data_IF_541539673182
#
_entry.id   IF_541539673182
#
_cell.length_a   1.000
_cell.length_b   1.000
_cell.length_c   1.000
_cell.angle_alpha   90.00
_cell.angle_beta   90.00
_cell.angle_gamma   90.00
#
_symmetry.space_group_name_H-M   'P 1'
#
loop_
_entity.id
_entity.type
_entity.pdbx_description
1 polymer ?
#
# COMPACT_ATOMS: atom_id res chain seq x y z
N UNK A 1 2.17 -5.49 18.36
CA UNK A 1 1.17 -4.74 18.52
C UNK A 1 -0.26 -5.76 17.90
N UNK A 2 -1.43 -5.40 18.43
CA UNK A 2 -2.40 -6.56 18.07
C UNK A 2 -3.51 -5.77 16.95
N UNK A 3 -3.81 -6.27 15.88
CA UNK A 3 -5.07 -6.12 14.67
C UNK A 3 -6.00 -7.43 14.74
N UNK A 4 -7.12 -6.25 15.55
CA UNK A 4 -8.18 -6.93 15.23
C UNK A 4 -9.19 -7.09 14.08
N UNK A 5 -9.35 -8.28 13.83
CA UNK A 5 -10.78 -8.23 12.46
C UNK A 5 -11.77 -8.79 12.75
N UNK A 6 -12.93 -8.13 12.56
CA UNK A 6 -14.01 -7.94 12.73
C UNK A 6 -14.86 -8.34 11.85
N UNK A 7 -15.61 -10.05 11.78
CA UNK A 7 -16.39 -10.51 10.15
C UNK A 7 -17.71 -10.43 11.07
N UNK A 8 -18.33 -8.99 10.61
CA UNK A 8 -19.64 -8.79 10.75
C UNK A 8 -20.81 -10.09 10.60
N UNK A 9 -20.63 -10.22 9.62
CA UNK A 9 -21.66 -11.49 8.80
C UNK A 9 -21.54 -12.76 10.03
N UNK A 10 -20.39 -13.56 10.31
CA UNK A 10 -20.40 -14.50 11.16
C UNK A 10 -20.00 -14.62 12.33
N UNK A 11 -20.29 -12.94 13.03
CA UNK A 11 -20.45 -12.63 14.27
C UNK A 11 -19.02 -13.44 14.73
N UNK A 12 -17.99 -13.11 14.04
CA UNK A 12 -16.48 -13.34 14.77
C UNK A 12 -15.82 -12.61 14.88
N UNK A 13 -14.58 -12.72 15.66
CA UNK A 13 -13.21 -11.87 15.55
C UNK A 13 -12.05 -12.43 15.63
N UNK A 14 -11.29 -12.25 15.04
CA UNK A 14 -9.63 -12.62 15.68
C UNK A 14 -8.73 -11.41 15.98
N UNK A 15 -7.74 -11.91 16.46
CA UNK A 15 -6.65 -11.05 17.43
C UNK A 15 -5.29 -11.66 17.02
N UNK A 16 -4.88 -11.17 15.39
CA UNK A 16 -3.41 -11.12 15.24
C UNK A 16 -2.37 -10.48 15.73
N UNK A 17 -1.17 -10.95 15.21
CA UNK A 17 0.14 -9.88 15.59
C UNK A 17 0.24 -8.96 14.20
N UNK A 18 0.85 -8.08 14.25
CA UNK A 18 0.87 -7.19 12.75
C UNK A 18 1.46 -8.08 11.88
N UNK A 19 2.64 -8.84 12.36
CA UNK A 19 3.59 -9.72 11.66
C UNK A 19 3.01 -10.35 11.05
N UNK A 20 1.66 -11.18 11.55
CA UNK A 20 1.38 -12.28 10.40
C UNK A 20 0.05 -11.71 9.21
N UNK A 21 0.14 -10.28 9.38
CA UNK A 21 -0.67 -10.09 7.99
C UNK A 21 1.04 -9.76 7.09
N UNK A 22 1.94 -9.37 7.26
CA UNK A 22 3.27 -9.27 6.55
C UNK A 22 3.56 -10.60 6.02
N UNK A 23 3.30 -11.82 6.68
CA UNK A 23 3.68 -12.55 6.13
C UNK A 23 2.74 -13.43 5.20
N UNK A 24 1.11 -12.95 5.42
CA UNK A 24 -0.03 -13.69 5.18
C UNK A 24 0.23 -13.06 3.68
N UNK A 25 0.48 -11.50 3.19
CA UNK A 25 0.15 -10.84 2.22
C UNK A 25 1.34 -10.26 1.40
N UNK A 26 2.98 -10.69 2.26
CA UNK A 26 3.94 -11.12 1.24
C UNK A 26 4.81 -9.51 0.73
N UNK A 27 4.14 -8.71 2.10
CA UNK A 27 4.77 -7.55 1.82
C UNK A 27 5.88 -6.85 1.54
N UNK A 28 7.19 -6.85 1.30
CA UNK A 28 8.09 -6.27 1.56
C UNK A 28 8.80 -5.19 3.07
N UNK A 29 7.96 -3.93 2.60
CA UNK A 29 8.19 -3.39 4.22
C UNK A 29 7.39 -3.79 5.09
N UNK A 30 6.01 -4.93 5.07
CA UNK A 30 5.05 -4.54 5.95
C UNK A 30 3.52 -3.93 6.03
N UNK A 31 3.35 -3.60 7.30
CA UNK A 31 2.50 -2.57 7.18
C UNK A 31 2.75 -1.13 7.43
N UNK A 32 3.75 -0.58 7.70
CA UNK A 32 3.87 0.45 7.39
C UNK A 32 3.51 0.99 5.43
N UNK A 33 4.38 0.00 4.55
CA UNK A 33 4.12 -0.14 3.50
C UNK A 33 2.67 0.42 3.22
N UNK A 34 1.59 -0.18 3.44
CA UNK A 34 0.49 -0.37 3.40
C UNK A 34 -0.05 1.27 3.82
N UNK A 35 0.25 1.68 4.99
CA UNK A 35 0.44 2.88 5.66
C UNK A 35 0.65 4.50 4.51
N UNK A 36 1.88 3.77 3.89
CA UNK A 36 2.52 4.66 2.83
C UNK A 36 1.78 4.84 1.56
N UNK A 37 1.41 3.78 1.05
CA UNK A 37 0.40 3.17 -0.26
C UNK A 37 -0.95 4.18 0.22
N UNK A 38 -1.72 3.78 0.92
CA UNK A 38 -2.95 4.35 1.36
C UNK A 38 -2.73 5.89 1.43
N UNK A 39 -1.93 6.75 2.27
CA UNK A 39 -1.28 7.97 1.88
C UNK A 39 -1.28 8.54 0.65
N UNK A 40 -0.65 7.57 -0.06
CA UNK A 40 0.04 7.92 -1.69
C UNK A 40 1.19 8.42 -1.49
N UNK A 41 2.02 8.11 -0.28
CA UNK A 41 3.66 8.59 0.06
C UNK A 41 4.18 7.53 -0.90
N UNK A 42 5.72 7.81 -1.00
CA UNK A 42 6.21 6.74 -1.65
C UNK A 42 7.19 6.33 -0.75
N UNK A 43 7.21 4.60 -0.76
CA UNK A 43 8.08 4.20 0.38
C UNK A 43 9.23 3.73 0.14
N UNK A 44 10.38 4.51 0.59
CA UNK A 44 12.01 4.13 0.36
C UNK A 44 12.31 2.92 1.12
N UNK A 45 13.42 1.95 0.44
CA UNK A 45 14.63 1.32 1.03
C UNK A 45 15.86 2.05 1.41
N UNK A 46 16.22 2.08 2.66
CA UNK A 46 17.27 3.09 3.16
C UNK A 46 19.05 2.61 2.50
N UNK A 47 18.88 0.84 2.00
CA UNK A 47 19.87 0.50 1.51
C UNK A 47 19.81 0.04 0.22
N UNK A 48 19.19 0.90 -0.33
CA UNK A 48 18.78 0.86 -2.63
C UNK A 48 19.12 1.89 -2.64
N UNK A 49 20.42 2.65 -3.41
CA UNK A 49 20.57 3.38 -4.21
C UNK A 49 19.83 3.05 -5.43
N UNK A 50 18.96 4.75 -5.72
CA UNK A 50 18.08 5.12 -6.83
C UNK A 50 18.90 5.77 -8.34
N UNK A 51 18.97 5.58 -9.03
CA UNK A 51 19.38 5.97 -10.11
C UNK A 51 17.97 6.53 -10.80
N UNK A 52 18.26 7.49 -11.77
CA UNK A 52 17.06 8.39 -12.55
C UNK A 52 17.60 8.39 -13.92
N UNK A 53 16.28 8.12 -14.75
CA UNK A 53 16.04 8.40 -15.86
C UNK A 53 14.69 8.81 -16.35
N UNK A 54 14.72 8.99 -17.89
CA UNK A 54 13.48 8.81 -18.20
C UNK A 54 12.89 7.91 -18.91
N UNK A 55 11.98 7.68 -18.82
CA UNK A 55 11.01 6.21 -19.38
C UNK A 55 9.57 6.63 -19.53
N UNK A 56 9.06 6.22 -20.72
CA UNK A 56 7.78 6.19 -20.96
C UNK A 56 7.31 7.89 -20.98
N UNK A 57 7.65 8.69 -20.88
CA UNK A 57 7.40 9.85 -20.40
C UNK A 57 7.42 10.43 -19.05
N UNK A 58 7.64 9.69 -18.25
CA UNK A 58 7.87 9.81 -16.93
C UNK A 58 9.10 9.98 -16.32
N UNK A 59 9.33 10.74 -15.14
CA UNK A 59 10.63 10.56 -14.98
C UNK A 59 10.68 8.92 -13.81
N UNK A 60 11.73 8.23 -14.09
CA UNK A 60 11.66 7.41 -13.04
C UNK A 60 12.78 6.70 -12.18
N UNK A 61 12.54 6.58 -10.77
CA UNK A 61 13.35 6.23 -9.91
C UNK A 61 13.49 4.53 -10.00
N UNK A 62 14.96 3.89 -9.83
CA UNK A 62 14.78 2.80 -9.76
C UNK A 62 16.19 2.06 -9.11
N UNK A 63 15.99 1.31 -8.48
CA UNK A 63 17.41 0.72 -8.20
C UNK A 63 17.41 -0.65 -7.23
N UNK A 64 18.26 -1.15 -6.45
CA UNK A 64 18.23 -2.71 -5.79
C UNK A 64 19.03 -3.34 -5.01
N UNK A 65 18.61 -3.73 -3.88
CA UNK A 65 19.84 -4.22 -3.32
C UNK A 65 20.14 -5.64 -3.27
N UNK A 66 19.63 -6.32 -4.49
CA UNK A 66 20.00 -7.90 -4.67
C UNK A 66 18.78 -8.74 -3.64
N UNK A 67 18.24 -8.24 -2.75
CA UNK A 67 16.97 -9.15 -1.82
C UNK A 67 15.96 -8.18 -3.02
N UNK A 68 15.32 -6.81 -3.05
CA UNK A 68 14.46 -6.29 -3.51
C UNK A 68 15.13 -5.21 -4.87
N UNK A 69 13.65 -5.24 -5.55
CA UNK A 69 14.24 -3.94 -6.41
C UNK A 69 13.23 -3.27 -6.57
N UNK A 70 13.33 -2.17 -6.99
CA UNK A 70 12.18 -1.17 -6.79
C UNK A 70 11.93 -0.24 -7.98
N UNK A 71 11.39 0.12 -8.19
CA UNK A 71 11.05 1.48 -9.19
C UNK A 71 9.67 2.35 -9.25
N UNK A 72 10.05 3.58 -9.33
CA UNK A 72 8.96 4.86 -9.19
C UNK A 72 8.60 5.66 -10.18
N UNK A 73 7.69 5.51 -10.89
CA UNK A 73 7.44 6.98 -12.01
C UNK A 73 6.78 7.51 -11.49
N UNK A 74 6.84 8.97 -11.96
CA UNK A 74 6.48 10.20 -11.34
C UNK A 74 6.34 10.94 -13.06
N UNK A 75 5.34 11.97 -12.75
CA UNK A 75 4.88 12.55 -14.02
C UNK A 75 5.73 13.98 -14.10
N UNK A 76 6.32 14.51 -15.46
CA UNK A 76 6.97 15.49 -16.31
C UNK A 76 6.46 16.85 -15.54
N UNK A 77 7.02 17.42 -14.57
CA UNK A 77 6.63 19.17 -14.21
C UNK A 77 6.07 18.79 -12.87
N UNK A 78 5.00 18.26 -12.84
CA UNK A 78 4.17 18.42 -11.85
C UNK A 78 5.13 17.25 -10.62
N UNK A 79 5.93 16.28 -10.83
CA UNK A 79 6.54 15.08 -10.47
C UNK A 79 5.33 13.96 -9.43
N UNK A 80 4.08 14.32 -10.05
CA UNK A 80 3.01 13.41 -9.12
C UNK A 80 3.29 11.92 -9.95
N UNK A 81 2.86 11.31 -8.44
CA UNK A 81 3.67 9.43 -8.11
C UNK A 81 2.56 8.63 -9.06
N UNK A 82 3.33 8.30 -9.98
CA UNK A 82 2.07 7.35 -11.00
C UNK A 82 2.15 6.24 -10.38
N UNK A 83 3.33 5.61 -10.37
CA UNK A 83 3.14 4.17 -9.90
C UNK A 83 4.59 3.86 -8.57
N UNK A 84 4.35 3.27 -7.88
CA UNK A 84 5.84 2.81 -7.59
C UNK A 84 5.37 0.71 -7.27
N UNK A 85 6.24 0.26 -7.37
CA UNK A 85 6.81 -0.90 -8.22
C UNK A 85 7.98 -1.60 -7.18
N UNK A 86 7.53 -2.90 -6.41
CA UNK A 86 8.44 -3.67 -5.52
C UNK A 86 9.03 -4.76 -5.90
N UNK A 87 9.40 -5.38 -6.59
CA UNK A 87 9.70 -6.91 -7.22
C UNK A 87 11.13 -7.71 -6.19
N UNK A 88 10.54 -8.97 -6.14
CA UNK A 88 11.25 -9.86 -4.99
C UNK A 88 11.78 -10.89 -6.05
N UNK A 89 13.29 -11.09 -7.27
CA UNK A 89 13.44 -11.97 -7.72
C UNK A 89 13.52 -13.29 -7.50
N UNK A 90 13.99 -13.33 -6.49
CA UNK A 90 14.51 -14.84 -6.00
C UNK A 90 13.02 -15.59 -5.57
N UNK A 91 12.14 -14.46 -5.31
CA UNK A 91 10.87 -15.66 -5.14
C UNK A 91 9.81 -15.40 -6.02
N UNK A 92 10.36 -14.81 -7.28
CA UNK A 92 9.72 -14.52 -8.48
C UNK A 92 7.81 -13.47 -7.92
N UNK A 93 8.26 -12.68 -6.80
CA UNK A 93 6.88 -11.67 -6.67
C UNK A 93 7.29 -10.13 -7.03
N UNK A 94 5.86 -9.59 -7.21
CA UNK A 94 5.90 -8.37 -7.32
C UNK A 94 4.91 -7.38 -6.94
N UNK A 95 4.79 -6.85 -6.44
CA UNK A 95 3.78 -5.59 -6.36
C UNK A 95 4.19 -4.48 -6.55
N UNK A 96 2.65 -4.04 -7.77
CA UNK A 96 2.91 -2.28 -8.11
C UNK A 96 1.68 -1.67 -7.46
N UNK A 97 1.32 -0.32 -6.95
CA UNK A 97 0.47 0.81 -6.73
C UNK A 97 0.66 1.36 -7.73
N UNK A 98 -0.43 1.80 -8.08
CA UNK A 98 -0.88 3.06 -8.98
C UNK A 98 -1.79 4.17 -8.24
N UNK A 99 -1.39 5.26 -9.15
CA UNK A 99 -1.87 6.52 -7.84
C UNK A 99 -2.36 7.23 -9.11
N UNK A 100 -3.93 7.36 -9.37
CA UNK A 100 -4.79 8.06 -10.23
C UNK A 100 -5.45 8.97 -10.00
N UNK A 101 -6.40 9.85 -10.74
CA UNK A 101 -7.56 10.83 -10.25
C UNK A 101 -7.22 11.87 -8.99
N UNK A 102 -5.67 12.34 -9.09
CA UNK A 102 -5.36 13.52 -8.38
C UNK A 102 -5.98 14.68 -8.78
N UNK A 103 -6.69 15.12 -7.11
CA UNK A 103 -7.54 16.31 -6.99
C UNK A 103 -6.58 17.03 -5.71
N UNK A 104 -6.66 18.70 -5.97
CA UNK A 104 -6.27 19.71 -4.48
C UNK A 104 -7.57 18.83 -3.86
N UNK A 105 -6.80 19.08 -2.58
CA UNK A 105 -7.71 18.71 -0.94
C UNK A 105 -6.79 19.57 -0.40
N UNK A 106 -7.24 20.18 0.50
CA UNK A 106 -7.22 21.10 1.72
C UNK A 106 -5.99 20.54 2.74
N UNK A 107 -5.23 21.23 3.05
CA UNK A 107 -3.92 20.27 4.03
C UNK A 107 -2.94 19.42 3.20
N UNK A 108 -3.39 18.66 2.05
CA UNK A 108 -2.73 17.39 1.30
C UNK A 108 -2.13 17.91 0.22
N UNK A 109 -2.49 19.02 -0.62
CA UNK A 109 -2.16 19.19 -1.79
C UNK A 109 -2.80 18.32 -2.99
N UNK A 110 -1.88 18.18 -3.66
CA UNK A 110 -2.58 16.69 -4.94
C UNK A 110 -2.51 15.42 -4.28
N UNK A 111 -3.40 14.81 -4.16
CA UNK A 111 -3.84 13.52 -3.83
C UNK A 111 -4.59 12.89 -4.77
N UNK A 112 -4.49 11.68 -4.82
CA UNK A 112 -5.57 10.32 -5.75
C UNK A 112 -6.09 10.13 -5.02
N UNK A 113 -6.93 10.09 -5.42
CA UNK A 113 -8.17 9.35 -5.28
C UNK A 113 -8.71 7.93 -5.59
N UNK A 114 -8.03 7.90 -6.85
CA UNK A 114 -7.90 6.51 -7.39
C UNK A 114 -6.19 5.36 -7.03
N UNK A 115 -6.52 4.38 -6.75
CA UNK A 115 -5.21 3.87 -6.50
C UNK A 115 -5.85 2.17 -7.16
N UNK A 116 -4.71 1.73 -7.49
CA UNK A 116 -4.78 0.37 -7.73
C UNK A 116 -3.21 -0.59 -7.41
N UNK A 117 -3.65 -1.72 -7.13
CA UNK A 117 -2.87 -2.74 -6.25
C UNK A 117 -2.99 -3.80 -7.24
N UNK A 118 -1.93 -4.16 -8.01
CA UNK A 118 -1.55 -5.32 -8.44
C UNK A 118 -0.31 -6.28 -8.17
N UNK A 119 -0.18 -7.38 -7.67
CA UNK A 119 0.59 -8.08 -6.54
C UNK A 119 0.05 -9.62 -7.54
N UNK A 120 1.02 -9.95 -7.81
CA UNK A 120 1.92 -11.38 -8.47
C UNK A 120 2.77 -12.22 -7.16
N UNK A 121 2.57 -13.38 -6.54
CA UNK A 121 3.01 -14.33 -6.38
C UNK A 121 2.80 -15.69 -6.98
N UNK A 122 3.85 -16.26 -6.46
CA UNK A 122 3.95 -18.04 -7.09
C UNK A 122 2.79 -19.11 -6.50
N UNK A 123 2.16 -18.86 -5.34
CA UNK A 123 1.20 -19.02 -4.52
C UNK A 123 0.24 -18.75 -4.65
N UNK A 124 0.03 -17.32 -5.04
CA UNK A 124 -1.69 -17.07 -5.45
C UNK A 124 -2.20 -15.81 -6.18
N UNK A 125 -0.81 -16.37 -7.22
CA UNK A 125 -1.51 -16.15 -8.70
C UNK A 125 -1.11 -14.51 -8.62
N UNK A 126 -1.83 -13.96 -9.69
CA UNK A 126 -2.18 -12.50 -10.23
C UNK A 126 -3.42 -12.01 -9.08
N UNK A 127 -3.24 -10.91 -8.30
CA UNK A 127 -4.04 -10.18 -7.65
C UNK A 127 -4.40 -8.95 -7.95
N UNK A 128 -5.56 -8.28 -8.28
CA UNK A 128 -5.81 -7.08 -8.42
C UNK A 128 -7.16 -5.93 -7.46
N UNK A 129 -6.67 -5.01 -6.93
CA UNK A 129 -7.82 -4.21 -6.05
C UNK A 129 -7.73 -3.23 -6.47
N UNK A 130 -8.53 -2.65 -6.91
CA UNK A 130 -8.60 -0.99 -6.84
C UNK A 130 -9.55 -0.17 -5.45
N UNK A 131 -9.42 0.64 -5.34
CA UNK A 131 -9.57 1.70 -4.33
C UNK A 131 -9.52 2.86 -4.95
N UNK A 132 -11.47 3.24 -4.90
CA UNK A 132 -11.69 4.98 -4.86
C UNK A 132 -12.13 5.47 -3.57
N UNK A 133 -12.03 6.61 -3.66
CA UNK A 133 -11.88 7.51 -2.01
C UNK A 133 -13.34 8.31 -2.59
N UNK A 134 -13.87 7.93 -2.25
CA UNK A 134 -15.06 8.83 -2.10
C UNK A 134 -15.32 10.08 -1.23
N UNK A 135 -15.11 10.00 -0.18
CA UNK A 135 -15.09 11.29 0.98
C UNK A 135 -13.50 11.42 1.32
N UNK A 136 -12.98 11.77 1.70
CA UNK A 136 -11.36 12.23 2.62
C UNK A 136 -11.48 13.27 3.60
N UNK A 137 -10.80 13.35 4.49
CA UNK A 137 -10.54 14.09 5.70
C UNK A 137 -9.33 14.10 5.96
N UNK A 138 -8.80 15.15 6.41
CA UNK A 138 -7.35 15.51 6.49
C UNK A 138 -7.14 16.33 7.67
N UNK A 139 -6.25 16.06 8.62
CA UNK A 139 -6.31 16.77 9.86
C UNK A 139 -7.39 16.84 10.39
N UNK A 140 -8.18 16.15 10.35
CA UNK A 140 -9.56 16.05 11.24
C UNK A 140 -9.75 15.01 12.63
N UNK A 141 -10.48 15.81 13.76
CA UNK A 141 -10.39 14.71 15.01
C UNK A 141 -11.69 13.72 14.57
N UNK A 142 -11.52 12.65 14.72
CA UNK A 142 -12.46 11.90 14.31
C UNK A 142 -12.52 10.55 15.71
N UNK A 143 -13.60 10.84 16.22
CA UNK A 143 -14.17 9.62 17.33
C UNK A 143 -14.37 8.34 16.83
N UNK A 144 -13.76 7.46 16.66
CA UNK A 144 -13.81 5.94 16.42
C UNK A 144 -14.31 5.07 17.92
N UNK A 145 -15.67 4.67 17.80
CA UNK A 145 -15.91 3.71 19.09
C UNK A 145 -15.55 2.45 18.25
N UNK A 146 -14.51 2.01 18.52
CA UNK A 146 -14.22 0.59 18.34
C UNK A 146 -14.69 -0.64 19.83
N UNK A 147 -15.80 -1.55 19.65
CA UNK A 147 -16.10 -2.02 20.44
C UNK A 147 -16.51 -3.67 19.43
N UNK A 148 -15.90 -4.27 20.02
CA UNK A 148 -16.25 -6.02 19.77
C UNK A 148 -17.55 -6.40 20.83
N UNK A 149 -18.82 -6.55 20.01
CA UNK A 149 -19.66 -6.59 20.73
C UNK A 149 -19.73 -8.27 21.39
N UNK A 150 -20.40 -8.58 22.44
CA UNK A 150 -20.09 -9.80 23.90
C UNK A 150 -20.65 -10.72 23.43
N UNK A 151 -21.37 -10.88 22.20
CA UNK A 151 -22.21 -11.86 21.30
C UNK A 151 -20.75 -12.29 20.04
N UNK A 152 -19.95 -11.64 19.93
CA UNK A 152 -19.44 -12.18 18.64
C UNK A 152 -18.46 -13.45 19.34
N UNK A 153 -17.52 -14.60 18.96
CA UNK A 153 -17.18 -15.45 19.21
C UNK A 153 -15.45 -15.15 18.70
N UNK A 154 -14.96 -15.31 19.30
CA UNK A 154 -13.44 -15.53 19.08
C UNK A 154 -12.99 -16.28 18.03
N UNK A 155 -12.22 -16.42 17.32
CA UNK A 155 -11.81 -17.19 16.27
C UNK A 155 -10.24 -17.49 16.10
N UNK A 156 -9.37 -18.00 15.98
CA UNK A 156 -8.14 -17.98 15.49
C UNK A 156 -7.56 -18.10 14.37
#
# INVERSE_FOLDING_TARGET
DSVFLINRLDKTYSVKDLGSLERQYSLPAGFPLLQEVLLASAWFFPDIMLQSDIKDELHRLSGTNGSVGTEYRMEEGSFMLRSESFFQPRDSRAVTFSFGDYKKVSGAGMFPYLRSIEAYSPETGAVKLELELSDLKINETQEYRFNIPDHYEKID
#
